data_IF_398370642507
#
_entry.id   IF_398370642507
#
_cell.length_a   1.000
_cell.length_b   1.000
_cell.length_c   1.000
_cell.angle_alpha   90.00
_cell.angle_beta   90.00
_cell.angle_gamma   90.00
#
_symmetry.space_group_name_H-M   'P 1'
#
loop_
_entity.id
_entity.type
_entity.pdbx_description
1 polymer ?
#
# COMPACT_ATOMS: atom_id res chain seq x y z
N UNK A 1 -33.37 -0.79 -50.96
CA UNK A 1 -31.82 -0.59 -50.19
C UNK A 1 -32.21 0.61 -48.77
N UNK A 2 -32.52 -0.06 -47.79
CA UNK A 2 -32.70 0.76 -46.42
C UNK A 2 -32.78 0.23 -45.07
N UNK A 3 -32.90 -1.38 -45.49
CA UNK A 3 -32.61 -1.98 -44.25
C UNK A 3 -31.35 -2.22 -43.55
N UNK A 4 -30.29 -2.11 -44.09
CA UNK A 4 -28.97 -2.28 -44.30
C UNK A 4 -28.21 -0.97 -43.10
N UNK A 5 -29.46 0.16 -43.33
CA UNK A 5 -28.57 1.34 -42.21
C UNK A 5 -29.62 1.18 -40.93
N UNK A 6 -31.21 1.06 -41.30
CA UNK A 6 -32.35 1.56 -39.92
C UNK A 6 -32.00 0.11 -39.30
N UNK A 7 -31.41 -1.23 -39.64
CA UNK A 7 -31.52 -2.39 -38.73
C UNK A 7 -29.91 -1.81 -37.12
N UNK A 8 -29.28 -1.52 -37.82
CA UNK A 8 -27.91 -1.34 -36.72
C UNK A 8 -28.22 -0.06 -36.25
N UNK A 9 -29.04 0.70 -37.05
CA UNK A 9 -29.07 2.17 -35.92
C UNK A 9 -30.28 1.96 -35.50
N UNK A 10 -31.46 1.04 -35.12
CA UNK A 10 -32.11 0.66 -34.32
C UNK A 10 -31.96 -0.04 -33.15
N UNK A 11 -30.44 -1.07 -33.86
CA UNK A 11 -29.74 -1.59 -32.34
C UNK A 11 -29.09 -0.68 -31.58
N UNK A 12 -28.23 0.27 -32.10
CA UNK A 12 -27.21 1.07 -31.35
C UNK A 12 -28.49 2.27 -30.43
N UNK A 13 -29.99 2.75 -30.96
CA UNK A 13 -30.52 2.75 -30.65
C UNK A 13 -31.15 2.34 -29.28
N UNK A 14 -31.48 1.08 -29.04
CA UNK A 14 -31.84 0.01 -27.85
C UNK A 14 -30.75 0.34 -27.24
N UNK A 15 -29.22 0.05 -27.81
CA UNK A 15 -28.04 -0.19 -27.01
C UNK A 15 -28.12 1.44 -26.05
N UNK A 16 -28.23 2.53 -26.66
CA UNK A 16 -28.33 3.78 -25.80
C UNK A 16 -28.98 3.72 -25.31
N UNK A 17 -30.72 3.29 -25.37
CA UNK A 17 -31.14 3.94 -24.27
C UNK A 17 -31.54 2.48 -23.14
N UNK A 18 -31.00 1.82 -23.20
CA UNK A 18 -30.73 0.08 -22.12
C UNK A 18 -29.10 0.98 -21.23
N UNK A 19 -28.50 1.35 -22.07
CA UNK A 19 -27.57 2.09 -21.54
C UNK A 19 -28.18 3.16 -20.00
N UNK A 20 -28.76 3.75 -20.72
CA UNK A 20 -29.72 5.08 -20.19
C UNK A 20 -30.58 4.38 -19.23
N UNK A 21 -31.23 3.65 -19.13
CA UNK A 21 -31.92 3.19 -18.02
C UNK A 21 -31.24 2.09 -17.12
N UNK A 22 -30.25 1.84 -17.34
CA UNK A 22 -29.19 0.89 -16.41
C UNK A 22 -28.82 1.81 -15.63
N UNK A 23 -28.28 3.32 -16.21
CA UNK A 23 -27.91 4.09 -15.52
C UNK A 23 -28.24 4.72 -14.47
N UNK A 24 -29.36 4.95 -14.63
CA UNK A 24 -30.81 5.42 -13.46
C UNK A 24 -30.51 4.24 -12.22
N UNK A 25 -30.50 3.17 -12.45
CA UNK A 25 -30.33 2.00 -11.40
C UNK A 25 -28.82 1.71 -10.36
N UNK A 26 -27.85 1.66 -11.58
CA UNK A 26 -26.56 1.64 -11.24
C UNK A 26 -25.57 3.13 -10.31
N UNK A 27 -26.13 3.90 -11.30
CA UNK A 27 -25.20 5.21 -10.63
C UNK A 27 -25.70 5.99 -9.70
N UNK A 28 -24.93 6.13 -8.25
CA UNK A 28 -25.57 7.03 -7.19
C UNK A 28 -25.82 8.19 -7.42
N UNK A 29 -26.99 8.53 -7.27
CA UNK A 29 -27.13 9.90 -7.39
C UNK A 29 -26.30 10.93 -7.05
N UNK A 30 -25.10 10.94 -6.09
CA UNK A 30 -24.45 12.07 -5.64
C UNK A 30 -22.56 11.68 -6.06
N UNK A 31 -22.75 11.00 -7.30
CA UNK A 31 -21.69 10.99 -8.37
C UNK A 31 -21.86 11.69 -9.51
N UNK A 32 -20.57 12.74 -9.57
CA UNK A 32 -20.86 13.68 -10.34
C UNK A 32 -19.42 14.38 -10.37
N UNK A 33 -19.45 15.40 -11.03
CA UNK A 33 -18.74 16.49 -11.02
C UNK A 33 -18.77 17.47 -9.66
N UNK A 34 -17.92 17.75 -8.59
CA UNK A 34 -17.83 18.12 -7.75
C UNK A 34 -17.25 19.51 -7.71
N UNK A 35 -17.42 20.45 -6.62
CA UNK A 35 -16.59 21.80 -6.48
C UNK A 35 -15.78 22.21 -6.96
N UNK A 36 -14.56 21.18 -6.86
CA UNK A 36 -13.35 21.39 -7.62
C UNK A 36 -12.79 21.16 -9.24
N UNK A 37 -14.10 20.81 -10.05
CA UNK A 37 -13.94 20.47 -11.67
C UNK A 37 -13.73 19.28 -11.71
N UNK A 38 -13.77 19.23 -13.07
CA UNK A 38 -13.43 17.74 -13.46
C UNK A 38 -12.33 16.62 -13.05
N UNK A 39 -11.71 17.44 -13.54
CA UNK A 39 -10.19 16.68 -13.15
C UNK A 39 -9.69 16.09 -11.93
N UNK A 40 -10.48 16.69 -10.73
CA UNK A 40 -10.43 16.51 -9.62
C UNK A 40 -11.59 16.02 -8.51
N UNK A 41 -12.51 15.95 -9.22
CA UNK A 41 -13.93 16.08 -8.12
C UNK A 41 -14.78 15.23 -8.70
N UNK A 42 -14.38 14.70 -9.92
CA UNK A 42 -15.51 13.37 -10.53
C UNK A 42 -15.58 12.80 -10.05
N UNK A 43 -16.80 12.15 -8.56
CA UNK A 43 -16.29 11.39 -8.04
C UNK A 43 -17.66 11.13 -7.21
N UNK A 44 -18.43 10.06 -6.04
CA UNK A 44 -19.22 9.83 -5.18
C UNK A 44 -19.24 10.77 -4.08
N UNK A 45 -19.87 11.56 -3.93
CA UNK A 45 -19.35 12.60 -3.04
C UNK A 45 -19.86 12.12 -1.29
N UNK A 46 -20.86 10.87 -1.16
CA UNK A 46 -20.75 10.33 -0.04
C UNK A 46 -19.97 9.41 0.60
N UNK A 47 -18.84 8.90 -0.63
CA UNK A 47 -17.66 8.28 -0.39
C UNK A 47 -16.31 8.85 0.31
N UNK A 48 -17.01 10.00 0.13
CA UNK A 48 -15.53 11.09 1.03
C UNK A 48 -15.37 10.63 2.74
N UNK A 49 -16.98 10.80 2.82
CA UNK A 49 -17.43 10.63 4.50
C UNK A 49 -17.36 9.18 4.73
N UNK A 50 -17.46 7.98 4.06
CA UNK A 50 -17.35 6.65 3.78
C UNK A 50 -15.42 5.99 4.28
N UNK A 51 -14.79 7.26 3.76
CA UNK A 51 -13.68 6.66 4.04
C UNK A 51 -12.54 7.76 4.93
N UNK A 52 -13.40 8.65 5.47
CA UNK A 52 -13.15 9.16 6.76
C UNK A 52 -13.59 8.36 7.98
N UNK A 53 -14.21 7.49 7.82
CA UNK A 53 -15.14 6.64 8.85
C UNK A 53 -14.31 5.38 8.70
N UNK A 54 -13.81 5.13 7.68
CA UNK A 54 -12.90 3.99 7.63
C UNK A 54 -11.66 3.92 8.41
N UNK A 55 -12.03 2.67 9.10
CA UNK A 55 -10.92 2.96 10.92
C UNK A 55 -9.18 2.58 9.63
N UNK A 56 -8.82 3.98 10.68
CA UNK A 56 -7.22 3.37 10.39
C UNK A 56 -6.79 1.99 10.75
N UNK A 57 -6.40 1.61 9.83
CA UNK A 57 -4.95 0.08 10.03
C UNK A 57 -4.20 0.28 10.03
N UNK A 58 -3.55 1.68 9.69
CA UNK A 58 -2.22 1.97 10.25
C UNK A 58 -2.12 2.96 11.30
N UNK A 59 -1.13 2.86 12.13
CA UNK A 59 -1.08 3.13 13.43
C UNK A 59 -0.04 4.46 13.85
N UNK A 60 1.08 4.33 12.74
CA UNK A 60 2.43 4.78 13.12
C UNK A 60 3.31 4.40 13.85
N UNK A 61 4.48 4.88 13.76
CA UNK A 61 5.45 4.15 15.08
C UNK A 61 5.31 5.02 15.94
N UNK A 62 4.68 6.32 16.19
CA UNK A 62 4.75 6.73 17.59
C UNK A 62 3.66 6.05 18.49
N UNK A 63 2.54 5.40 17.90
CA UNK A 63 1.69 4.49 18.49
C UNK A 63 2.50 3.17 19.18
N UNK A 64 3.51 2.42 18.35
CA UNK A 64 4.29 1.50 18.85
C UNK A 64 4.78 1.73 20.09
N UNK A 65 5.85 3.02 20.15
CA UNK A 65 6.64 3.55 21.22
C UNK A 65 5.93 3.52 22.49
N UNK A 66 3.99 3.82 22.53
CA UNK A 66 3.64 3.64 23.84
C UNK A 66 3.77 2.74 24.62
N UNK A 67 4.20 1.81 23.99
CA UNK A 67 4.43 0.46 24.86
C UNK A 67 5.84 -0.49 24.21
N UNK A 68 6.36 0.17 23.36
CA UNK A 68 7.84 -1.07 22.86
C UNK A 68 8.52 -0.11 22.99
N UNK A 69 8.93 0.92 23.76
CA UNK A 69 9.73 2.19 23.95
C UNK A 69 11.52 1.19 23.98
N UNK A 70 11.87 -0.06 24.52
CA UNK A 70 12.53 -0.62 24.38
C UNK A 70 13.15 -0.83 22.59
N UNK A 71 12.12 -1.06 22.00
CA UNK A 71 12.16 -1.30 20.46
C UNK A 71 12.91 -0.29 19.84
N UNK A 72 12.33 0.57 20.07
CA UNK A 72 11.29 2.01 19.68
C UNK A 72 13.36 2.07 19.25
N UNK A 73 13.90 2.64 20.57
CA UNK A 73 15.09 3.14 21.35
C UNK A 73 16.00 2.40 20.23
N UNK A 74 16.21 1.03 20.17
CA UNK A 74 17.04 -0.26 19.60
C UNK A 74 16.98 0.55 18.11
N UNK A 75 16.10 0.04 17.14
CA UNK A 75 15.73 0.73 16.20
C UNK A 75 16.52 1.98 15.74
N UNK A 76 15.82 2.99 16.40
CA UNK A 76 16.67 4.54 17.06
C UNK A 76 18.09 4.91 16.71
N UNK A 77 18.81 3.67 17.51
CA UNK A 77 20.36 3.65 17.21
C UNK A 77 20.50 3.40 15.89
N UNK A 78 19.94 2.46 15.35
CA UNK A 78 20.28 1.43 13.90
C UNK A 78 19.76 2.52 12.45
N UNK A 79 20.49 1.94 11.65
CA UNK A 79 20.45 2.18 10.57
C UNK A 79 18.96 2.43 9.92
N UNK A 80 18.34 1.59 10.41
CA UNK A 80 16.93 1.59 10.00
C UNK A 80 15.81 2.19 11.03
N UNK A 81 15.97 3.48 11.35
CA UNK A 81 15.77 4.54 12.61
C UNK A 81 14.64 4.88 11.58
N UNK A 82 15.17 5.02 10.33
CA UNK A 82 13.77 6.41 9.44
C UNK A 82 12.83 5.26 8.86
N UNK A 83 12.74 4.26 9.15
CA UNK A 83 11.26 2.82 8.90
C UNK A 83 10.99 2.76 9.88
N UNK A 84 9.49 2.71 9.21
CA UNK A 84 8.46 2.65 10.11
C UNK A 84 8.07 1.08 10.51
N UNK A 85 7.98 0.54 11.54
CA UNK A 85 7.56 -0.23 12.33
C UNK A 85 6.60 -1.37 11.39
N UNK A 86 6.03 -0.58 10.72
CA UNK A 86 4.33 -1.18 10.20
C UNK A 86 5.11 -1.73 9.03
N UNK A 87 5.96 -1.32 8.21
CA UNK A 87 6.93 -2.12 6.72
C UNK A 87 6.84 -3.53 6.90
N UNK A 88 7.72 -4.20 8.73
CA UNK A 88 8.07 -5.54 8.61
C UNK A 88 6.69 -6.09 9.46
N UNK A 89 6.16 -5.25 10.39
CA UNK A 89 4.98 -5.78 11.10
C UNK A 89 3.48 -5.89 10.76
N UNK A 90 3.23 -5.30 9.68
CA UNK A 90 2.11 -4.89 8.90
C UNK A 90 1.44 -3.96 9.69
N UNK A 91 -0.11 -3.87 9.59
CA UNK A 91 -0.58 -2.79 10.07
C UNK A 91 -1.09 -3.17 11.45
N UNK A 92 -1.37 -2.50 12.33
CA UNK A 92 -1.76 -2.50 13.62
C UNK A 92 -2.92 -2.74 13.83
N UNK A 93 -3.48 -2.28 12.84
CA UNK A 93 -5.52 -1.93 13.57
C UNK A 93 -5.73 -2.28 14.83
N UNK A 94 -6.76 -2.46 15.67
CA UNK A 94 -7.13 -2.55 17.19
C UNK A 94 -6.23 -3.29 17.79
N UNK A 95 -4.13 -3.43 17.55
CA UNK A 95 -3.75 -3.77 18.60
C UNK A 95 -3.58 -3.24 19.52
N UNK A 96 -3.34 -3.67 21.02
CA UNK A 96 -3.28 -5.51 20.90
C UNK A 96 -4.42 -5.98 21.49
N UNK A 97 -5.90 -5.37 20.85
CA UNK A 97 -7.11 -5.94 21.12
C UNK A 97 -7.19 -6.98 20.17
N UNK A 98 -6.87 -6.49 19.09
CA UNK A 98 -6.91 -7.24 17.18
C UNK A 98 -6.54 -7.05 16.45
N UNK A 99 -5.42 -7.42 16.35
CA UNK A 99 -4.89 -8.72 16.50
C UNK A 99 -3.63 -8.82 18.00
N UNK A 100 -3.88 -9.65 18.52
CA UNK A 100 -3.20 -9.57 19.73
C UNK A 100 -1.74 -9.60 19.39
N UNK A 101 -1.47 -10.13 18.65
CA UNK A 101 -0.02 -10.75 17.65
C UNK A 101 0.12 -9.61 16.59
N UNK A 102 0.77 -8.88 16.09
CA UNK A 102 1.47 -8.03 14.71
C UNK A 102 1.60 -9.56 13.52
N UNK A 103 1.13 -9.80 12.24
CA UNK A 103 2.07 -10.96 11.75
C UNK A 103 2.91 -10.16 11.24
N UNK A 104 4.27 -10.42 11.36
CA UNK A 104 5.67 -10.14 10.81
C UNK A 104 6.30 -11.08 10.00
N UNK A 105 6.43 -10.36 8.66
CA UNK A 105 7.10 -11.16 7.41
C UNK A 105 9.07 -11.31 7.82
N UNK A 106 8.76 -12.65 8.31
CA UNK A 106 10.56 -12.51 8.23
C UNK A 106 11.06 -13.15 7.54
N UNK A 107 10.77 -13.52 6.41
CA UNK A 107 11.64 -13.58 4.86
C UNK A 107 12.38 -13.12 4.42
N UNK A 108 13.06 -13.63 3.74
CA UNK A 108 14.32 -12.98 2.99
C UNK A 108 13.40 -12.02 2.01
N UNK A 109 12.66 -12.22 1.37
CA UNK A 109 11.92 -11.36 0.52
C UNK A 109 11.50 -9.89 0.60
N UNK A 110 10.95 -10.12 1.55
CA UNK A 110 10.86 -9.10 2.49
C UNK A 110 12.35 -7.95 2.82
N UNK A 111 13.02 -8.28 2.74
CA UNK A 111 14.55 -7.90 3.06
C UNK A 111 15.19 -6.85 1.90
N UNK A 112 15.25 -8.01 1.15
CA UNK A 112 16.14 -8.02 -0.14
C UNK A 112 14.83 -6.66 -1.58
N UNK A 113 13.55 -6.57 -1.12
CA UNK A 113 13.02 -5.56 -1.29
C UNK A 113 13.95 -3.73 -1.44
N UNK A 114 14.52 -3.52 -0.42
CA UNK A 114 15.35 -2.91 0.35
C UNK A 114 16.86 -2.72 0.36
N UNK A 115 17.30 -4.25 0.78
CA UNK A 115 18.70 -4.95 0.73
C UNK A 115 19.63 -4.87 -0.75
N UNK A 116 18.55 -5.00 -1.75
CA UNK A 116 19.28 -6.01 -2.82
C UNK A 116 20.00 -4.47 -3.61
N UNK A 117 21.73 -5.04 -4.49
CA UNK A 117 21.55 -3.70 -5.37
C UNK A 117 20.88 -3.41 -5.88
N UNK A 118 20.51 -2.21 -6.38
CA UNK A 118 19.34 -1.88 -7.32
C UNK A 118 19.90 -0.65 -8.47
N UNK A 119 20.53 -1.07 -9.97
CA UNK A 119 20.44 0.05 -10.36
C UNK A 119 19.55 1.36 -10.82
N UNK A 120 19.32 2.23 -10.46
CA UNK A 120 18.51 3.60 -10.72
C UNK A 120 18.86 4.70 -10.32
N UNK A 121 19.54 4.68 -11.72
CA UNK A 121 20.80 6.02 -11.70
C UNK A 121 19.95 7.50 -12.31
N UNK A 122 19.03 7.64 -11.43
CA UNK A 122 17.70 8.93 -11.29
C UNK A 122 17.18 9.06 -9.90
N UNK A 123 17.85 8.22 -9.26
CA UNK A 123 17.42 8.20 -7.88
C UNK A 123 18.66 8.40 -6.52
N UNK A 124 18.15 8.81 -5.66
CA UNK A 124 19.34 9.11 -4.61
C UNK A 124 19.37 7.37 -4.03
N UNK A 125 18.91 6.28 -4.12
CA UNK A 125 17.97 4.87 -4.12
C UNK A 125 19.83 4.52 -4.27
N UNK A 126 19.97 4.79 -5.85
CA UNK A 126 21.66 4.48 -6.39
C UNK A 126 22.42 3.98 -5.20
N UNK A 127 22.74 5.18 -4.11
CA UNK A 127 23.17 5.44 -3.51
C UNK A 127 23.76 4.43 -2.25
N UNK A 128 22.47 4.40 -1.97
CA UNK A 128 22.71 3.11 -1.01
C UNK A 128 22.93 1.47 -1.49
N UNK A 129 24.22 1.15 0.09
CA UNK A 129 24.59 -0.04 -0.55
C UNK A 129 23.92 -0.99 -0.53
N UNK A 130 23.81 -2.03 -1.15
CA UNK A 130 23.14 -2.94 -1.55
C UNK A 130 24.20 -4.71 -2.03
N UNK A 131 22.91 -5.84 -1.42
CA UNK A 131 24.03 -7.18 -1.51
C UNK A 131 23.47 -7.75 -3.43
N UNK A 132 24.06 -8.48 -3.15
CA UNK A 132 23.80 -9.64 -4.15
C UNK A 132 22.77 -10.75 -3.83
N UNK A 133 22.00 -10.76 -3.99
CA UNK A 133 21.01 -11.75 -2.89
C UNK A 133 21.07 -13.33 -3.34
N UNK A 134 21.47 -13.49 -5.12
CA UNK A 134 22.36 -14.61 -5.77
C UNK A 134 23.50 -15.39 -4.92
N UNK A 135 24.30 -14.47 -4.60
CA UNK A 135 25.42 -14.88 -4.06
C UNK A 135 25.44 -14.66 -2.56
N UNK A 136 24.50 -13.69 -1.45
CA UNK A 136 24.97 -13.47 -0.27
C UNK A 136 23.84 -14.53 1.16
N UNK A 137 24.87 -15.72 0.91
CA UNK A 137 23.71 -16.95 2.00
C UNK A 137 22.38 -17.54 1.35
N UNK A 138 22.48 -17.68 0.17
CA UNK A 138 21.01 -18.37 -0.63
C UNK A 138 20.24 -19.45 -0.21
N UNK A 139 19.32 -19.02 -0.01
CA UNK A 139 18.47 -20.07 1.06
C UNK A 139 18.25 -19.90 2.35
N UNK A 140 18.92 -19.38 3.19
CA UNK A 140 18.66 -18.54 4.15
C UNK A 140 17.93 -17.98 4.73
N UNK A 141 17.37 -17.58 5.91
CA UNK A 141 16.93 -16.07 6.03
C UNK A 141 17.76 -15.13 6.69
N UNK A 142 17.80 -13.72 6.35
CA UNK A 142 18.35 -12.98 6.97
C UNK A 142 18.19 -12.56 8.40
N UNK A 143 17.15 -12.60 8.82
CA UNK A 143 16.31 -12.82 10.33
C UNK A 143 17.52 -14.07 11.24
N UNK A 144 18.30 -14.95 10.65
CA UNK A 144 18.66 -16.30 11.12
C UNK A 144 20.26 -15.56 11.70
N UNK A 145 20.49 -14.54 11.29
CA UNK A 145 22.51 -14.19 11.46
C UNK A 145 21.93 -12.37 11.62
N UNK A 146 21.15 -11.66 11.23
CA UNK A 146 20.69 -10.25 11.23
C UNK A 146 19.43 -10.21 12.26
N UNK A 147 20.24 -9.50 13.78
CA UNK A 147 18.77 -8.52 14.33
C UNK A 147 17.92 -7.40 13.25
N UNK A 148 16.74 -7.48 13.22
CA UNK A 148 16.00 -6.13 12.31
C UNK A 148 16.05 -5.35 12.88
N UNK A 149 16.13 -4.82 14.31
CA UNK A 149 16.01 -3.57 15.08
C UNK A 149 17.37 -3.27 15.05
N UNK A 150 18.26 -4.15 14.95
CA UNK A 150 20.43 -3.90 15.05
C UNK A 150 20.33 -4.75 14.13
N UNK A 151 20.50 -4.19 12.21
CA UNK A 151 20.69 -5.29 11.78
C UNK A 151 22.51 -5.44 11.74
N UNK A 152 23.16 -4.32 11.56
CA UNK A 152 24.71 -4.12 12.03
C UNK A 152 25.29 -5.48 12.86
N UNK A 153 25.97 -6.27 11.93
CA UNK A 153 26.87 -7.55 12.97
C UNK A 153 28.11 -6.97 13.75
N UNK A 154 28.84 -5.60 13.20
CA UNK A 154 29.55 -5.04 13.74
C UNK A 154 29.11 -4.31 15.54
N UNK A 155 28.17 -3.67 14.99
CA UNK A 155 27.44 -2.90 15.89
C UNK A 155 26.90 -3.53 17.34
N UNK A 156 27.13 -5.17 17.21
CA UNK A 156 26.37 -6.10 18.12
C UNK A 156 27.12 -5.52 19.60
#
# INVERSE_FOLDING_TARGET
MKGHVWRPLFVVIALVVFILLFRVFYVPEDFGAQDRGYTFGYHRLSNEQEWKDYPAKYKDSAYCNECHDDKVEEVGAASHEMIPCENCHGAAFDHPDNPEQLAIDRSRDLCIRCHSALYMPTSDRNDIPGINPAEHNVGEQCVDCHNPHNPSLEEM
#
